data_IF_728719519208
#
_entry.id   IF_728719519208
#
_cell.length_a   1.000
_cell.length_b   1.000
_cell.length_c   1.000
_cell.angle_alpha   90.00
_cell.angle_beta   90.00
_cell.angle_gamma   90.00
#
_symmetry.space_group_name_H-M   'P 1'
#
loop_
_entity.id
_entity.type
_entity.pdbx_description
1 polymer ?
#
# COMPACT_ATOMS: atom_id res chain seq x y z
N UNK A 1 16.34 -12.13 27.57
CA UNK A 1 15.43 -10.58 27.28
C UNK A 1 13.83 -10.61 27.01
N UNK A 2 13.45 -10.16 27.15
CA UNK A 2 11.80 -10.17 27.21
C UNK A 2 10.63 -10.99 26.08
N UNK A 3 10.05 -11.92 26.26
CA UNK A 3 9.36 -12.23 25.19
C UNK A 3 8.09 -11.59 24.36
N UNK A 4 7.67 -11.15 25.08
CA UNK A 4 6.83 -9.78 25.04
C UNK A 4 6.54 -8.89 24.17
N UNK A 5 7.75 -8.31 24.17
CA UNK A 5 8.48 -7.93 23.04
C UNK A 5 8.22 -8.10 21.40
N UNK A 6 9.30 -9.16 21.46
CA UNK A 6 9.37 -9.86 19.96
C UNK A 6 8.37 -10.07 19.68
N UNK A 7 6.57 -10.27 20.17
CA UNK A 7 5.35 -10.29 19.89
C UNK A 7 4.73 -9.05 19.08
N UNK A 8 5.32 -7.88 20.03
CA UNK A 8 4.73 -6.50 18.95
C UNK A 8 5.40 -6.39 17.84
N UNK A 9 6.82 -6.43 17.79
CA UNK A 9 7.38 -6.27 16.19
C UNK A 9 6.92 -7.10 15.22
N UNK A 10 6.61 -8.53 15.34
CA UNK A 10 6.41 -9.62 14.79
C UNK A 10 4.82 -8.64 13.78
N UNK A 11 4.09 -8.21 15.01
CA UNK A 11 2.56 -7.51 14.57
C UNK A 11 2.62 -6.50 13.66
N UNK A 12 3.50 -5.87 13.81
CA UNK A 12 3.93 -4.73 13.07
C UNK A 12 4.27 -5.31 11.89
N UNK A 13 5.26 -5.73 11.39
CA UNK A 13 5.79 -6.16 10.38
C UNK A 13 4.74 -6.90 9.44
N UNK A 14 3.93 -7.85 10.03
CA UNK A 14 2.82 -8.55 9.58
C UNK A 14 2.19 -7.56 9.24
N UNK A 15 1.54 -6.50 9.84
CA UNK A 15 0.72 -5.29 9.65
C UNK A 15 1.59 -4.82 7.96
N UNK A 16 2.92 -4.04 8.00
CA UNK A 16 3.39 -3.76 7.09
C UNK A 16 3.14 -4.44 5.92
N UNK A 17 3.51 -6.22 6.20
CA UNK A 17 3.09 -7.06 4.89
C UNK A 17 1.97 -6.90 3.95
N UNK A 18 0.74 -7.09 5.44
CA UNK A 18 -0.44 -6.94 4.56
C UNK A 18 -0.76 -5.59 4.05
N UNK A 19 -0.63 -4.72 4.44
CA UNK A 19 -0.35 -3.07 3.81
C UNK A 19 0.03 -2.93 2.06
N UNK A 20 1.08 -3.92 2.07
CA UNK A 20 1.70 -4.03 0.93
C UNK A 20 0.83 -5.05 -0.34
N UNK A 21 0.63 -6.30 0.62
CA UNK A 21 -0.67 -7.05 -0.55
C UNK A 21 -1.90 -6.49 -0.74
N UNK A 22 -2.25 -5.51 0.35
CA UNK A 22 -3.23 -4.74 -0.05
C UNK A 22 -3.45 -3.96 -1.15
N UNK A 23 -2.36 -2.80 -1.01
CA UNK A 23 -1.91 -2.28 -1.91
C UNK A 23 -1.61 -3.02 -3.42
N UNK A 24 -0.99 -3.91 -3.64
CA UNK A 24 -0.91 -4.85 -4.63
C UNK A 24 -2.24 -5.00 -5.06
N UNK A 25 -3.19 -5.88 -4.29
CA UNK A 25 -4.30 -6.37 -4.69
C UNK A 25 -5.20 -4.73 -5.78
N UNK A 26 -5.38 -3.80 -5.26
CA UNK A 26 -6.02 -2.74 -5.73
C UNK A 26 -5.24 -1.75 -6.73
N UNK A 27 -3.85 -2.11 -7.17
CA UNK A 27 -3.19 -2.34 -8.08
C UNK A 27 -3.27 -2.89 -9.42
N UNK A 28 -3.79 -4.53 -8.43
CA UNK A 28 -4.18 -5.66 -9.67
C UNK A 28 -5.46 -5.22 -9.94
N UNK A 29 -6.37 -4.87 -9.03
CA UNK A 29 -7.70 -4.82 -9.78
C UNK A 29 -7.80 -3.51 -10.59
N UNK A 30 -6.98 -2.38 -10.68
CA UNK A 30 -6.95 -1.61 -11.57
C UNK A 30 -6.66 -2.02 -12.82
N UNK A 31 -5.20 -2.56 -12.83
CA UNK A 31 -4.94 -3.02 -14.33
C UNK A 31 -5.43 -4.22 -14.49
N UNK A 32 -6.64 -4.71 -14.13
CA UNK A 32 -8.18 -5.63 -14.62
C UNK A 32 -9.13 -4.65 -15.12
N UNK A 33 -9.58 -3.88 -14.68
CA UNK A 33 -10.74 -3.21 -15.08
C UNK A 33 -10.31 -2.12 -15.96
N UNK A 34 -9.37 -1.38 -15.89
CA UNK A 34 -8.73 -0.91 -17.51
C UNK A 34 -8.00 -1.71 -18.28
N UNK A 35 -7.99 -3.09 -18.36
CA UNK A 35 -7.19 -3.93 -19.02
C UNK A 35 -5.57 -3.64 -19.78
N UNK A 36 -5.01 -2.90 -18.44
CA UNK A 36 -3.72 -2.13 -18.70
C UNK A 36 -2.56 -3.30 -18.78
N UNK A 37 -2.33 -4.70 -18.55
CA UNK A 37 -1.34 -5.61 -18.70
C UNK A 37 -0.04 -5.49 -19.41
N UNK A 38 0.02 -4.54 -20.14
CA UNK A 38 0.78 -4.76 -21.43
C UNK A 38 2.09 -3.77 -20.38
N UNK A 39 3.66 -4.60 -20.96
CA UNK A 39 4.56 -3.03 -20.70
C UNK A 39 4.52 -1.82 -20.75
N UNK A 40 4.09 -1.42 -21.94
CA UNK A 40 3.57 0.21 -22.51
C UNK A 40 3.04 0.49 -21.07
N UNK A 41 1.95 0.20 -20.11
CA UNK A 41 1.51 0.34 -18.84
C UNK A 41 2.79 0.73 -18.24
N UNK A 42 3.46 0.24 -17.58
CA UNK A 42 4.71 0.34 -16.57
C UNK A 42 5.18 1.76 -17.26
N UNK A 43 5.72 1.93 -18.27
CA UNK A 43 6.28 3.06 -19.21
C UNK A 43 5.55 4.54 -19.17
N UNK A 44 4.10 4.15 -19.05
CA UNK A 44 2.89 5.22 -18.91
C UNK A 44 2.99 5.60 -17.47
N UNK A 45 3.34 4.82 -17.09
CA UNK A 45 2.91 5.46 -15.02
C UNK A 45 3.69 6.13 -14.63
N UNK A 46 5.21 6.03 -15.69
CA UNK A 46 6.29 6.53 -15.20
C UNK A 46 6.29 8.17 -15.91
N UNK A 47 5.23 8.24 -17.14
CA UNK A 47 5.44 9.45 -17.87
C UNK A 47 4.11 10.65 -17.69
N UNK A 48 2.84 9.81 -17.17
CA UNK A 48 1.42 10.23 -16.92
C UNK A 48 1.28 10.38 -15.66
N UNK A 49 1.05 11.84 -15.07
CA UNK A 49 0.39 11.68 -14.24
C UNK A 49 -1.12 11.65 -13.58
N UNK A 50 -1.56 11.61 -14.52
CA UNK A 50 -3.28 11.37 -14.28
C UNK A 50 -3.68 9.95 -13.93
N UNK A 51 -2.45 8.90 -14.71
CA UNK A 51 -2.67 7.50 -14.61
C UNK A 51 -2.05 7.29 -13.09
N UNK A 52 -1.00 7.99 -12.61
CA UNK A 52 -0.16 7.46 -11.29
C UNK A 52 -1.54 7.96 -10.24
N UNK A 53 -1.96 9.04 -10.46
CA UNK A 53 -2.68 9.70 -9.26
C UNK A 53 -4.18 8.59 -8.95
N UNK A 54 -4.88 8.10 -10.43
CA UNK A 54 -5.73 6.88 -10.35
C UNK A 54 -5.55 5.81 -9.59
N UNK A 55 -4.34 5.17 -9.80
CA UNK A 55 -3.70 4.03 -9.43
C UNK A 55 -3.51 3.97 -7.96
N UNK A 56 -3.12 5.44 -7.47
CA UNK A 56 -2.65 5.85 -5.83
C UNK A 56 -4.03 5.12 -5.54
N UNK A 57 -5.19 5.89 -5.91
CA UNK A 57 -6.76 5.95 -4.77
C UNK A 57 -6.90 4.28 -4.96
N UNK A 58 -7.00 3.83 -6.34
CA UNK A 58 -7.22 2.33 -6.27
C UNK A 58 -6.69 1.60 -5.50
N UNK A 59 -5.35 1.80 -5.13
CA UNK A 59 -4.50 0.92 -4.56
C UNK A 59 -4.62 1.12 -2.78
N UNK A 60 -5.03 2.25 -2.32
CA UNK A 60 -5.47 3.10 -1.47
C UNK A 60 -6.52 2.01 -1.03
N UNK A 61 -7.39 2.19 -1.29
CA UNK A 61 -8.89 2.02 -1.13
C UNK A 61 -8.35 0.21 -0.35
N UNK A 62 -8.13 -0.79 -0.55
CA UNK A 62 -8.09 -2.21 -0.30
C UNK A 62 -6.93 -1.97 1.36
N UNK A 63 -6.58 -1.62 1.19
CA UNK A 63 -5.28 -1.14 2.05
C UNK A 63 -5.71 -0.14 3.59
N UNK A 64 -6.22 0.44 2.94
CA UNK A 64 -7.54 1.56 4.35
C UNK A 64 -8.40 0.23 4.55
N UNK A 65 -9.47 -0.74 3.63
CA UNK A 65 -9.99 -1.52 4.54
C UNK A 65 -9.03 -2.51 5.34
N UNK A 66 -8.15 -2.93 4.87
CA UNK A 66 -7.26 -3.77 5.63
C UNK A 66 -6.75 -3.31 7.11
N UNK A 67 -6.55 -1.55 6.66
CA UNK A 67 -6.50 -1.23 8.19
C UNK A 67 -7.70 -1.06 9.20
N UNK A 68 -9.23 -0.96 8.64
CA UNK A 68 -9.74 -1.01 9.57
C UNK A 68 -10.21 -2.80 9.81
N UNK A 69 -10.40 -3.20 9.16
CA UNK A 69 -10.86 -4.57 9.34
C UNK A 69 -9.67 -5.04 10.50
N UNK A 70 -8.47 -4.88 10.71
CA UNK A 70 -7.78 -4.79 12.29
C UNK A 70 -7.85 -4.38 13.19
N UNK A 71 -8.53 -2.69 12.94
CA UNK A 71 -8.99 -2.20 14.19
C UNK A 71 -10.10 -2.82 14.50
N UNK A 72 -10.79 -3.17 13.90
CA UNK A 72 -12.55 -3.91 14.35
C UNK A 72 -11.91 -5.11 15.23
N UNK A 73 -11.49 -5.93 14.66
CA UNK A 73 -10.25 -6.99 15.02
C UNK A 73 -9.66 -6.90 16.64
N UNK A 74 -9.25 -5.28 17.48
CA UNK A 74 -8.80 -4.80 18.08
C UNK A 74 -6.72 -5.52 17.80
N UNK A 75 -6.87 -5.70 17.02
CA UNK A 75 -5.43 -5.98 16.75
C UNK A 75 -4.28 -4.54 15.99
N UNK A 76 -4.71 -3.57 17.29
CA UNK A 76 -4.09 -2.63 16.76
C UNK A 76 -2.01 -2.30 16.55
N UNK A 77 -1.41 -3.27 16.62
CA UNK A 77 -0.06 -3.73 16.25
C UNK A 77 0.08 -3.83 15.04
N UNK A 78 -0.81 -4.59 14.28
CA UNK A 78 -1.19 -4.64 12.92
C UNK A 78 -1.54 -3.70 12.00
N UNK A 79 -2.55 -3.35 12.61
CA UNK A 79 -3.36 -2.10 12.62
C UNK A 79 -1.97 -1.04 12.23
N UNK A 80 -1.53 -0.52 13.06
CA UNK A 80 -0.37 0.49 13.18
C UNK A 80 1.15 -0.63 11.99
N UNK A 81 1.42 -1.18 11.67
CA UNK A 81 2.22 -1.96 10.56
C UNK A 81 1.10 -1.55 9.29
N UNK A 82 -0.35 -1.37 8.97
CA UNK A 82 -0.55 -1.26 7.54
C UNK A 82 -0.74 -0.15 7.35
N UNK A 83 -0.59 1.37 8.83
CA UNK A 83 -0.34 2.28 8.09
C UNK A 83 0.89 2.80 7.80
N UNK A 84 2.18 2.11 8.28
CA UNK A 84 3.08 2.44 8.43
C UNK A 84 3.86 2.00 6.82
N UNK A 85 3.00 1.03 6.04
CA UNK A 85 3.16 0.86 4.94
C UNK A 85 2.61 2.02 3.83
N UNK A 86 1.34 2.22 4.32
CA UNK A 86 0.94 3.40 3.71
C UNK A 86 1.79 4.70 3.20
N UNK A 87 2.10 4.96 4.98
CA UNK A 87 2.96 6.18 4.76
C UNK A 87 4.56 6.21 3.88
N UNK A 88 4.96 4.79 4.07
CA UNK A 88 6.25 4.73 3.49
C UNK A 88 5.86 4.70 1.51
N UNK A 89 4.32 3.97 1.64
CA UNK A 89 4.08 3.96 -0.09
C UNK A 89 3.32 5.63 -0.42
N UNK A 90 3.32 6.56 0.44
CA UNK A 90 2.67 7.87 0.23
C UNK A 90 4.15 8.94 -0.06
N UNK A 91 5.46 8.61 1.29
CA UNK A 91 6.39 8.94 0.90
C UNK A 91 7.06 8.64 -0.66
N UNK A 92 6.88 7.41 -1.15
CA UNK A 92 7.79 6.95 -2.10
C UNK A 92 7.21 7.66 -3.37
N UNK A 93 5.65 7.54 -3.50
CA UNK A 93 5.44 8.63 -4.38
C UNK A 93 5.08 10.01 -4.60
N UNK A 94 5.22 10.55 -3.10
CA UNK A 94 5.68 12.05 -3.23
C UNK A 94 6.99 12.00 -3.61
N UNK A 95 7.95 11.68 -3.70
CA UNK A 95 9.53 11.69 -3.98
C UNK A 95 9.60 11.04 -5.43
N UNK A 96 8.63 10.36 -5.84
CA UNK A 96 8.98 10.23 -7.50
C UNK A 96 8.12 11.00 -8.09
N UNK A 97 7.29 12.16 -7.40
CA UNK A 97 6.61 13.18 -8.60
C UNK A 97 7.56 14.31 -8.44
N UNK A 98 8.20 14.50 -7.10
CA UNK A 98 9.36 15.35 -7.37
C UNK A 98 10.32 14.99 -7.64
N UNK A 99 10.97 14.00 -7.93
CA UNK A 99 12.35 14.05 -8.98
C UNK A 99 11.56 14.46 -10.60
N UNK A 100 10.19 14.39 -10.81
CA UNK A 100 10.10 14.73 -12.12
C UNK A 100 9.80 15.58 -12.72
N UNK A 101 9.89 16.62 -11.53
CA UNK A 101 9.32 18.39 -11.91
C UNK A 101 11.00 18.69 -11.71
#
# INVERSE_FOLDING_TARGET
MNNKHKNIKGKVLLGILFGFIATALGFYFYSQVFNHFSMKFIGKLITEEDMLGEILVYSAIPNALAFFVFIKRKQDYIARGVILATIIIAIAVAVSLFIKF
#
